data_IF_762555572114
#
_entry.id   IF_762555572114
#
_cell.length_a   1.000
_cell.length_b   1.000
_cell.length_c   1.000
_cell.angle_alpha   90.00
_cell.angle_beta   90.00
_cell.angle_gamma   90.00
#
_symmetry.space_group_name_H-M   'P 1'
#
loop_
_entity.id
_entity.type
_entity.pdbx_description
1 polymer ?
#
# COMPACT_ATOMS: atom_id res chain seq x y z
N UNK A 1 0.66 -50.27 9.76
CA UNK A 1 -0.59 -49.30 10.76
C UNK A 1 -0.30 -48.34 9.94
N UNK A 2 -1.50 -47.66 10.23
CA UNK A 2 -1.83 -46.37 9.75
C UNK A 2 -1.51 -45.42 8.44
N UNK A 3 -1.96 -46.02 6.82
CA UNK A 3 -2.16 -45.13 5.33
C UNK A 3 -2.89 -44.29 5.91
N UNK A 4 -4.10 -44.16 5.50
CA UNK A 4 -5.18 -43.33 5.74
C UNK A 4 -5.53 -42.20 7.13
N UNK A 5 -4.60 -42.05 7.82
CA UNK A 5 -4.60 -41.19 8.76
C UNK A 5 -3.60 -40.79 8.46
N UNK A 6 -2.11 -41.14 8.18
CA UNK A 6 -1.09 -40.31 8.05
C UNK A 6 -1.33 -39.62 6.83
N UNK A 7 -1.60 -39.94 5.20
CA UNK A 7 -2.59 -39.01 4.43
C UNK A 7 -3.01 -38.03 4.65
N UNK A 8 -4.02 -38.57 5.29
CA UNK A 8 -5.33 -36.93 5.41
C UNK A 8 -4.48 -36.12 6.76
N UNK A 9 -3.48 -36.73 7.28
CA UNK A 9 -2.50 -35.95 8.16
C UNK A 9 -1.59 -35.04 7.66
N UNK A 10 -1.04 -35.68 6.83
CA UNK A 10 0.44 -34.20 5.75
C UNK A 10 -0.82 -33.53 4.72
N UNK A 11 -1.59 -34.26 4.16
CA UNK A 11 -3.18 -33.33 3.20
C UNK A 11 -3.25 -32.18 4.33
N UNK A 12 -3.66 -32.41 5.28
CA UNK A 12 -4.35 -31.09 6.38
C UNK A 12 -3.14 -30.42 7.12
N UNK A 13 -1.92 -30.97 7.07
CA UNK A 13 -0.70 -30.05 7.74
C UNK A 13 -0.28 -29.65 6.32
N UNK A 14 -0.07 -29.77 4.98
CA UNK A 14 0.04 -29.21 4.03
C UNK A 14 -0.26 -27.79 3.56
N UNK A 15 -2.00 -28.21 3.88
CA UNK A 15 -2.64 -27.04 3.77
C UNK A 15 -2.35 -25.52 4.63
N UNK A 16 -2.45 -26.28 6.12
CA UNK A 16 -2.25 -25.20 6.96
C UNK A 16 -0.76 -24.68 7.01
N UNK A 17 0.54 -25.07 6.17
CA UNK A 17 1.37 -24.60 6.02
C UNK A 17 1.35 -23.62 4.67
N UNK A 18 0.37 -24.18 3.72
CA UNK A 18 0.21 -23.08 2.92
C UNK A 18 -0.11 -21.94 3.12
N UNK A 19 -1.09 -21.87 3.95
CA UNK A 19 -1.71 -21.12 4.48
C UNK A 19 -1.19 -20.16 5.42
N UNK A 20 -0.42 -20.76 5.86
CA UNK A 20 0.40 -19.86 7.00
C UNK A 20 1.59 -18.80 6.03
N UNK A 21 2.09 -19.31 5.65
CA UNK A 21 3.14 -19.41 4.24
C UNK A 21 2.71 -18.48 3.11
N UNK A 22 1.09 -18.58 2.81
CA UNK A 22 0.47 -17.28 2.38
C UNK A 22 0.42 -16.46 3.03
N UNK A 23 -0.02 -16.50 4.32
CA UNK A 23 -0.10 -14.91 5.54
C UNK A 23 1.12 -14.47 5.54
N UNK A 24 2.13 -14.84 5.82
CA UNK A 24 3.36 -14.42 5.88
C UNK A 24 3.64 -13.90 5.08
N UNK A 25 3.88 -14.28 3.78
CA UNK A 25 4.02 -13.33 2.57
C UNK A 25 3.44 -12.38 2.57
N UNK A 26 1.56 -12.31 2.78
CA UNK A 26 1.00 -11.19 2.30
C UNK A 26 1.27 -10.14 3.87
N UNK A 27 1.54 -10.34 4.68
CA UNK A 27 2.08 -9.30 5.65
C UNK A 27 3.13 -8.92 5.06
N UNK A 28 3.94 -9.60 4.63
CA UNK A 28 5.73 -8.69 4.36
C UNK A 28 5.13 -7.69 3.32
N UNK A 29 4.49 -8.33 2.36
CA UNK A 29 4.28 -7.42 1.15
C UNK A 29 3.40 -6.50 1.39
N UNK A 30 2.83 -6.55 2.76
CA UNK A 30 1.90 -5.13 2.82
C UNK A 30 2.58 -4.40 3.49
N UNK A 31 3.39 -4.68 4.66
CA UNK A 31 4.69 -4.03 5.46
C UNK A 31 5.13 -3.41 4.48
N UNK A 32 5.92 -4.04 3.29
CA UNK A 32 6.51 -3.14 2.15
C UNK A 32 6.30 -2.03 1.87
N UNK A 33 4.84 -2.36 1.57
CA UNK A 33 4.13 -1.48 0.77
C UNK A 33 3.44 -0.41 1.30
N UNK A 34 3.21 -0.80 2.86
CA UNK A 34 3.23 0.07 3.94
C UNK A 34 4.36 1.47 4.47
N UNK A 35 5.48 0.49 4.17
CA UNK A 35 6.53 1.31 4.30
C UNK A 35 7.21 2.11 3.06
N UNK A 36 6.95 1.52 2.23
CA UNK A 36 7.26 2.83 0.80
C UNK A 36 6.06 3.91 0.61
N UNK A 37 5.02 3.39 0.55
CA UNK A 37 4.07 4.42 1.36
C UNK A 37 4.14 5.63 2.18
N UNK A 38 4.44 5.28 3.36
CA UNK A 38 5.06 6.14 4.40
C UNK A 38 5.61 7.17 4.14
N UNK A 39 6.94 6.34 3.47
CA UNK A 39 8.24 7.50 3.11
C UNK A 39 8.06 8.40 2.05
N UNK A 40 7.24 7.89 1.37
CA UNK A 40 6.57 8.91 -0.02
C UNK A 40 5.76 9.86 0.31
N UNK A 41 4.99 9.44 1.57
CA UNK A 41 3.90 10.55 2.23
C UNK A 41 4.93 11.57 3.15
N UNK A 42 5.65 10.59 3.82
CA UNK A 42 6.44 12.07 4.52
C UNK A 42 7.42 12.76 3.64
N UNK A 43 7.83 12.97 2.24
CA UNK A 43 8.68 13.42 1.43
C UNK A 43 7.42 14.79 0.98
N UNK A 44 6.22 14.18 0.51
CA UNK A 44 5.23 14.82 -0.03
C UNK A 44 4.87 15.65 0.76
N UNK A 45 4.69 15.46 2.66
CA UNK A 45 4.44 16.23 3.72
C UNK A 45 5.05 17.18 3.68
N UNK A 46 6.60 16.71 3.71
CA UNK A 46 8.18 17.85 3.68
C UNK A 46 8.00 18.93 2.70
N UNK A 47 7.48 18.71 1.53
CA UNK A 47 7.42 19.44 0.16
C UNK A 47 6.31 20.45 0.38
N UNK A 48 4.98 19.90 1.00
CA UNK A 48 3.91 21.07 1.08
C UNK A 48 4.70 21.55 2.14
N UNK A 49 5.20 21.60 3.45
CA UNK A 49 5.63 22.51 4.09
C UNK A 49 6.49 23.00 4.35
N UNK A 50 7.22 22.92 3.25
CA UNK A 50 8.58 24.27 2.46
C UNK A 50 7.83 25.12 1.31
N UNK A 51 7.28 24.58 0.64
CA UNK A 51 5.81 25.07 0.15
C UNK A 51 5.44 26.41 0.55
N UNK A 52 4.79 25.73 2.09
CA UNK A 52 4.07 26.59 3.11
C UNK A 52 4.89 27.98 3.53
N UNK A 53 6.28 27.74 3.93
CA UNK A 53 7.15 28.49 4.01
C UNK A 53 7.72 29.23 3.42
N UNK A 54 7.85 29.06 2.07
CA UNK A 54 8.02 29.42 1.00
C UNK A 54 6.98 30.73 0.89
N UNK A 55 5.47 30.67 0.68
CA UNK A 55 4.57 31.32 0.92
C UNK A 55 4.11 32.31 2.07
N UNK A 56 4.64 32.25 3.03
CA UNK A 56 4.72 33.00 4.27
C UNK A 56 5.74 33.55 4.70
N UNK A 57 6.70 33.59 4.10
CA UNK A 57 8.03 34.33 3.89
C UNK A 57 8.06 35.24 2.87
N UNK A 58 7.22 34.88 1.50
CA UNK A 58 6.70 35.78 0.37
C UNK A 58 5.96 37.04 0.91
N UNK A 59 5.24 36.11 1.60
CA UNK A 59 3.88 37.33 2.26
C UNK A 59 4.62 38.36 2.73
N UNK A 60 5.41 37.96 4.22
CA UNK A 60 6.12 38.73 4.72
C UNK A 60 6.86 39.82 4.17
N UNK A 61 7.60 39.29 3.00
CA UNK A 61 8.64 40.46 2.12
C UNK A 61 7.18 41.25 1.92
N UNK A 62 6.60 41.12 0.79
CA UNK A 62 5.64 41.90 0.38
C UNK A 62 4.71 42.73 1.50
N UNK A 63 4.37 42.49 2.74
CA UNK A 63 4.40 43.16 3.81
C UNK A 63 5.31 44.56 4.40
N UNK A 64 6.39 43.60 4.77
CA UNK A 64 7.48 44.44 4.68
C UNK A 64 7.66 45.77 3.06
N UNK A 65 7.31 45.39 2.07
CA UNK A 65 8.30 46.03 1.08
C UNK A 65 6.60 47.28 0.86
N UNK A 66 5.16 46.78 1.75
CA UNK A 66 4.39 47.87 1.44
C UNK A 66 4.71 49.07 2.41
N UNK A 67 5.07 48.42 4.00
CA UNK A 67 5.44 49.04 4.74
C UNK A 67 6.99 50.69 4.44
N UNK A 68 7.69 49.83 3.77
CA UNK A 68 8.90 50.96 3.23
C UNK A 68 8.18 51.65 2.19
N UNK A 69 7.70 51.12 1.35
CA UNK A 69 7.60 51.89 -0.01
C UNK A 69 6.57 52.90 0.27
N UNK A 70 5.23 52.73 0.36
CA UNK A 70 4.24 53.37 0.86
C UNK A 70 4.29 54.45 2.26
N UNK A 71 4.25 53.87 3.24
CA UNK A 71 4.89 53.64 4.62
C UNK A 71 6.15 54.87 4.87
N UNK A 72 7.16 54.03 4.25
CA UNK A 72 8.44 54.59 4.48
C UNK A 72 8.87 54.54 5.81
N UNK A 73 8.30 52.83 6.47
CA UNK A 73 8.76 53.06 7.93
C UNK A 73 10.01 51.83 7.81
N UNK A 74 11.21 52.45 8.53
CA UNK A 74 12.85 51.87 8.50
C UNK A 74 12.79 50.67 9.44
N UNK A 75 11.88 50.54 9.95
CA UNK A 75 11.42 49.37 11.26
C UNK A 75 11.65 47.81 10.15
N UNK A 76 10.94 47.94 8.82
CA UNK A 76 10.79 46.96 8.12
C UNK A 76 12.06 46.46 7.03
N UNK A 77 13.47 47.27 6.87
CA UNK A 77 14.25 47.29 5.61
C UNK A 77 14.77 45.82 6.59
N UNK A 78 15.54 45.64 7.45
CA UNK A 78 15.44 44.02 8.15
C UNK A 78 14.61 43.34 8.27
N UNK A 79 13.43 43.05 8.15
CA UNK A 79 12.52 42.06 7.85
C UNK A 79 12.81 41.64 6.31
N UNK A 80 12.53 42.62 5.46
CA UNK A 80 12.33 42.92 3.98
C UNK A 80 13.25 41.81 3.64
N UNK A 81 14.86 42.29 3.98
CA UNK A 81 15.97 41.07 4.08
C UNK A 81 16.04 39.92 4.77
N UNK A 82 15.44 39.66 6.04
CA UNK A 82 15.39 38.49 6.32
C UNK A 82 14.08 37.25 5.63
N UNK A 83 13.35 37.58 5.53
CA UNK A 83 11.96 37.01 4.40
C UNK A 83 12.74 36.57 3.20
N UNK A 84 13.13 37.36 2.39
CA UNK A 84 14.18 37.17 1.31
C UNK A 84 14.93 36.25 1.46
N UNK A 85 15.96 36.47 2.21
CA UNK A 85 17.12 35.38 2.43
C UNK A 85 16.16 34.04 3.30
N UNK A 86 14.97 33.91 3.82
CA UNK A 86 14.58 32.81 4.32
C UNK A 86 13.77 31.82 3.17
N UNK A 87 13.20 32.89 1.93
CA UNK A 87 12.33 32.30 0.92
C UNK A 87 13.44 31.60 0.31
N UNK A 88 14.74 32.35 -0.31
CA UNK A 88 16.02 31.52 -0.75
C UNK A 88 16.43 30.12 -0.14
N UNK A 89 16.43 30.19 0.89
CA UNK A 89 17.33 28.90 1.42
C UNK A 89 15.83 28.12 1.30
N UNK A 90 14.81 28.18 1.83
CA UNK A 90 13.37 27.24 1.65
C UNK A 90 13.67 27.03 0.61
N UNK A 91 13.92 27.62 -0.50
CA UNK A 91 13.95 27.33 -2.41
C UNK A 91 14.77 26.50 -2.35
N UNK A 92 15.87 26.46 -1.95
CA UNK A 92 17.61 26.34 -2.30
C UNK A 92 17.44 24.68 -1.83
N UNK A 93 16.47 24.53 -0.49
CA UNK A 93 16.00 23.15 0.80
C UNK A 93 15.13 22.13 -0.40
N UNK A 94 14.42 22.77 -0.95
CA UNK A 94 13.47 22.64 -1.92
C UNK A 94 13.85 21.80 -3.50
N UNK A 95 15.02 22.45 -3.93
CA UNK A 95 15.66 22.49 -5.06
C UNK A 95 16.80 20.95 -4.88
N UNK A 96 17.23 20.83 -3.34
CA UNK A 96 17.75 19.39 -3.28
C UNK A 96 17.18 18.43 -2.75
N UNK A 97 15.74 19.10 -2.40
CA UNK A 97 15.37 17.58 -2.09
C UNK A 97 14.16 16.95 -2.95
N UNK A 98 13.81 17.65 -4.20
CA UNK A 98 13.03 17.90 -5.36
C UNK A 98 13.34 16.82 -6.29
N UNK A 99 12.51 15.55 -6.69
CA UNK A 99 12.67 14.65 -7.54
C UNK A 99 12.82 15.61 -9.11
N UNK A 100 11.38 16.18 -9.26
CA UNK A 100 11.40 17.09 -10.28
C UNK A 100 11.75 18.48 -10.53
N UNK A 101 12.88 19.12 -10.69
CA UNK A 101 13.59 20.81 -10.74
C UNK A 101 12.68 21.13 -11.34
N UNK A 102 12.17 20.81 -12.63
CA UNK A 102 11.11 21.86 -13.59
C UNK A 102 10.41 22.60 -13.11
N UNK A 103 9.51 22.59 -11.67
CA UNK A 103 8.71 23.47 -11.49
C UNK A 103 9.25 24.88 -10.74
N UNK A 104 10.90 23.99 -10.36
CA UNK A 104 11.45 24.83 -8.88
C UNK A 104 12.03 25.83 -9.76
N UNK A 105 13.15 25.26 -10.98
CA UNK A 105 13.87 26.24 -11.80
C UNK A 105 12.96 27.46 -12.71
N UNK A 106 11.16 27.24 -12.64
CA UNK A 106 10.52 28.47 -12.77
C UNK A 106 10.50 29.26 -11.84
N UNK A 107 10.13 28.84 -10.57
CA UNK A 107 10.31 29.31 -9.03
C UNK A 107 11.46 30.21 -8.94
N UNK A 108 12.87 29.51 -9.16
CA UNK A 108 13.61 30.23 -8.88
C UNK A 108 14.45 31.65 -9.41
N UNK A 109 13.57 31.29 -11.05
CA UNK A 109 13.75 32.43 -12.10
C UNK A 109 13.24 33.54 -11.07
N UNK A 110 11.98 33.36 -11.05
CA UNK A 110 10.90 34.28 -10.48
C UNK A 110 11.32 34.84 -9.34
N UNK A 111 12.04 34.29 -8.68
CA UNK A 111 12.48 34.47 -7.21
C UNK A 111 13.66 35.63 -7.51
N UNK A 112 14.31 34.69 -8.31
CA UNK A 112 15.84 35.86 -8.74
C UNK A 112 15.41 37.36 -8.95
N UNK A 113 14.22 37.21 -9.96
CA UNK A 113 13.89 38.23 -10.61
C UNK A 113 13.39 39.06 -9.66
N UNK A 114 12.41 38.79 -8.53
CA UNK A 114 12.08 39.98 -7.73
C UNK A 114 13.09 40.40 -6.62
N UNK A 115 14.23 39.38 -6.38
CA UNK A 115 15.52 39.84 -5.75
C UNK A 115 16.23 41.02 -6.33
N UNK A 116 16.48 40.72 -7.41
CA UNK A 116 17.03 42.12 -8.14
C UNK A 116 15.89 43.18 -8.49
N UNK A 117 14.75 43.30 -8.35
CA UNK A 117 14.14 44.50 -8.19
C UNK A 117 13.82 44.88 -6.99
N UNK A 118 13.94 44.30 -6.04
CA UNK A 118 14.56 44.87 -4.42
C UNK A 118 15.62 45.38 -3.87
N UNK A 119 16.52 44.79 -4.76
CA UNK A 119 17.99 45.10 -4.54
C UNK A 119 17.85 46.20 -5.16
N UNK A 120 17.38 46.88 -6.37
CA UNK A 120 17.73 47.95 -6.85
C UNK A 120 17.22 48.98 -6.12
N UNK A 121 15.55 48.46 -5.63
CA UNK A 121 15.12 49.55 -5.02
C UNK A 121 15.41 50.07 -3.41
N UNK A 122 15.87 49.20 -3.01
CA UNK A 122 17.11 49.06 -1.81
C UNK A 122 18.29 50.07 -1.80
N UNK A 123 19.09 50.01 -3.10
CA UNK A 123 19.90 50.86 -3.62
C UNK A 123 19.26 52.44 -4.18
N UNK A 124 17.72 52.39 -4.20
CA UNK A 124 17.42 53.90 -4.99
C UNK A 124 17.88 54.54 -3.75
N UNK A 125 18.05 56.23 -4.26
CA UNK A 125 18.01 57.08 -3.06
C UNK A 125 16.73 57.45 -2.56
N UNK A 126 16.72 57.97 -1.28
CA UNK A 126 15.41 57.98 -0.23
C UNK A 126 14.52 58.70 -0.53
N UNK A 127 14.19 59.41 -1.70
CA UNK A 127 13.80 60.17 -2.05
C UNK A 127 12.64 60.17 -3.17
N UNK A 128 13.28 58.74 -3.62
CA UNK A 128 12.56 58.23 -4.67
C UNK A 128 11.83 56.79 -4.44
N UNK A 129 11.72 56.29 -3.22
CA UNK A 129 11.59 55.39 -2.78
C UNK A 129 10.15 55.50 -2.81
N UNK A 130 9.26 56.35 -2.36
CA UNK A 130 7.98 56.52 -2.20
C UNK A 130 7.37 56.61 -3.75
N UNK A 131 6.79 55.68 -4.10
CA UNK A 131 5.57 55.42 -5.09
C UNK A 131 5.03 54.38 -4.98
N UNK A 132 3.81 54.98 -4.75
CA UNK A 132 2.14 53.49 -5.05
C UNK A 132 2.60 53.10 -5.90
N UNK A 133 2.62 53.87 -7.07
CA UNK A 133 2.78 53.78 -8.89
C UNK A 133 3.95 52.52 -9.08
N UNK A 134 4.74 52.77 -8.62
CA UNK A 134 6.29 51.75 -8.59
C UNK A 134 5.51 50.12 -7.81
N UNK A 135 4.98 50.27 -6.66
CA UNK A 135 4.41 49.02 -6.45
C UNK A 135 3.79 48.04 -6.85
N UNK A 136 2.57 49.01 -7.68
CA UNK A 136 1.51 48.14 -8.27
C UNK A 136 2.01 48.09 -9.99
N UNK A 137 2.59 49.21 -10.33
CA UNK A 137 3.44 48.62 -11.91
C UNK A 137 4.28 47.48 -12.01
N UNK A 138 5.29 47.81 -11.11
CA UNK A 138 6.31 46.72 -11.19
C UNK A 138 6.42 45.46 -10.36
N UNK A 139 6.09 45.81 -9.18
CA UNK A 139 6.59 44.78 -8.03
C UNK A 139 5.46 43.79 -7.82
N UNK A 140 3.64 44.03 -7.80
CA UNK A 140 2.64 43.35 -8.05
C UNK A 140 2.77 42.17 -8.94
N UNK A 141 2.99 42.87 -9.98
CA UNK A 141 3.11 42.04 -11.24
C UNK A 141 4.19 40.60 -11.02
N UNK A 142 5.46 40.70 -10.65
CA UNK A 142 6.11 39.86 -10.60
C UNK A 142 6.03 39.31 -9.09
N UNK A 143 5.40 39.73 -8.13
CA UNK A 143 5.05 39.20 -6.67
C UNK A 143 3.84 37.86 -6.81
N UNK A 144 2.89 38.57 -8.02
CA UNK A 144 1.90 37.73 -7.98
C UNK A 144 2.70 36.20 -8.81
N UNK A 145 3.45 36.83 -9.97
CA UNK A 145 3.84 35.35 -10.82
C UNK A 145 4.40 34.66 -9.73
N UNK A 146 5.14 34.90 -8.55
CA UNK A 146 5.93 34.15 -8.10
C UNK A 146 5.32 33.83 -6.63
N UNK A 147 4.11 34.13 -6.19
CA UNK A 147 3.14 33.17 -5.87
C UNK A 147 2.25 32.42 -6.25
N UNK A 148 1.93 32.33 -7.16
CA UNK A 148 1.43 31.78 -8.46
C UNK A 148 2.17 30.31 -8.84
N UNK A 149 3.49 30.52 -8.25
CA UNK A 149 4.63 29.54 -8.72
C UNK A 149 4.75 28.77 -7.79
N UNK A 150 4.41 29.71 -6.33
CA UNK A 150 4.57 28.63 -5.54
C UNK A 150 3.24 28.04 -5.07
N UNK A 151 2.33 28.50 -5.42
CA UNK A 151 0.96 27.99 -5.20
C UNK A 151 0.66 26.64 -5.95
N UNK A 152 1.33 27.10 -7.03
CA UNK A 152 1.41 25.80 -8.24
C UNK A 152 2.15 24.40 -7.94
N UNK A 153 3.26 24.57 -7.38
CA UNK A 153 4.05 23.84 -6.83
C UNK A 153 3.47 22.92 -5.41
N UNK A 154 2.50 24.04 -4.32
CA UNK A 154 1.81 23.22 -3.89
C UNK A 154 0.55 22.28 -4.17
N UNK A 155 -0.02 22.88 -4.95
CA UNK A 155 -1.19 22.12 -5.80
C UNK A 155 -0.79 21.41 -6.30
N UNK A 156 0.62 21.30 -6.91
CA UNK A 156 0.81 20.20 -7.88
C UNK A 156 1.68 19.10 -7.00
N UNK A 157 2.11 19.70 -5.98
CA UNK A 157 2.88 18.33 -5.51
C UNK A 157 1.60 17.61 -4.23
N UNK A 158 0.34 18.74 -4.06
CA UNK A 158 -0.55 18.17 -3.58
C UNK A 158 -1.52 17.22 -4.40
N UNK A 159 -1.44 17.46 -5.98
CA UNK A 159 -2.34 16.68 -6.84
C UNK A 159 -1.71 15.40 -7.06
N UNK A 160 -0.20 15.31 -7.07
CA UNK A 160 0.65 14.03 -7.38
C UNK A 160 -0.05 13.05 -6.15
N UNK A 161 0.05 13.57 -4.90
CA UNK A 161 -1.02 12.46 -4.50
C UNK A 161 -1.82 11.35 -5.50
N UNK A 162 -2.94 12.58 -6.48
CA UNK A 162 -3.94 11.51 -6.85
C UNK A 162 -3.53 10.40 -7.79
N UNK A 163 -2.51 10.82 -8.77
CA UNK A 163 -1.61 9.74 -9.80
C UNK A 163 -0.47 8.88 -9.12
N UNK A 164 -0.01 9.11 -7.57
CA UNK A 164 0.49 8.17 -7.29
C UNK A 164 -0.53 7.22 -6.43
N UNK A 165 -1.69 7.38 -6.07
CA UNK A 165 -2.60 6.16 -6.13
C UNK A 165 -2.72 4.86 -7.54
N UNK A 166 -2.33 5.55 -8.67
CA UNK A 166 -2.49 4.75 -9.64
C UNK A 166 -1.50 4.31 -9.56
N UNK A 167 0.06 4.47 -9.29
CA UNK A 167 1.16 3.72 -9.05
C UNK A 167 1.40 3.07 -7.82
N UNK A 168 0.29 3.04 -6.51
CA UNK A 168 -0.17 2.63 -5.73
C UNK A 168 -1.04 1.35 -6.25
N UNK A 169 -1.99 1.45 -7.02
CA UNK A 169 -2.71 0.40 -7.82
C UNK A 169 -1.78 -0.52 -8.31
N UNK A 170 -0.69 -0.33 -9.07
CA UNK A 170 -0.27 -1.52 -10.07
C UNK A 170 0.83 -1.95 -8.86
N UNK A 171 1.91 -1.58 -8.28
CA UNK A 171 2.56 -1.38 -6.75
C UNK A 171 1.77 -2.61 -6.19
N UNK A 172 0.49 -1.99 -5.57
CA UNK A 172 -0.80 -3.24 -5.23
C UNK A 172 -0.93 -3.90 -6.20
N UNK A 173 -1.42 -3.98 -7.03
CA UNK A 173 -1.17 -5.44 -7.94
C UNK A 173 -0.26 -6.36 -7.91
N UNK A 174 0.63 -5.62 -7.82
CA UNK A 174 2.05 -6.86 -8.11
C UNK A 174 2.03 -7.64 -6.84
N UNK A 175 2.04 -6.99 -5.49
CA UNK A 175 1.68 -7.61 -4.09
C UNK A 175 0.86 -8.29 -4.02
N UNK A 176 -0.30 -8.00 -4.40
CA UNK A 176 -1.49 -8.41 -3.95
C UNK A 176 -1.64 -9.96 -5.30
N UNK A 177 -1.29 -10.00 -6.65
CA UNK A 177 -0.97 -10.84 -7.55
C UNK A 177 -0.48 -12.26 -6.53
N UNK A 178 0.42 -12.36 -5.71
CA UNK A 178 1.00 -13.75 -5.17
C UNK A 178 -0.32 -14.38 -4.20
N UNK A 179 -0.74 -13.12 -3.69
CA UNK A 179 -1.56 -13.85 -2.59
C UNK A 179 -2.95 -14.03 -3.47
N UNK A 180 -3.66 -13.64 -4.19
CA UNK A 180 -4.05 -14.21 -5.12
C UNK A 180 -4.51 -15.28 -5.60
N UNK A 181 -2.74 -15.74 -6.00
CA UNK A 181 -2.62 -17.01 -7.31
C UNK A 181 -2.14 -17.95 -5.77
N UNK A 182 -1.72 -17.73 -4.49
CA UNK A 182 -1.67 -18.74 -3.41
C UNK A 182 -3.61 -18.80 -3.15
N UNK A 183 -4.01 -18.13 -2.93
CA UNK A 183 -5.61 -18.32 -2.45
C UNK A 183 -6.50 -19.38 -3.63
N UNK A 184 -6.09 -19.27 -4.98
CA UNK A 184 -6.89 -20.29 -5.74
C UNK A 184 -6.01 -21.63 -5.89
N UNK A 185 -4.80 -21.52 -5.52
CA UNK A 185 -3.91 -22.93 -5.13
C UNK A 185 -4.66 -23.72 -4.32
N UNK A 186 -4.62 -22.40 -2.57
CA UNK A 186 -5.21 -23.53 -1.95
C UNK A 186 -6.68 -24.24 -1.74
N UNK A 187 -7.46 -23.47 -2.17
CA UNK A 187 -8.72 -23.72 -2.65
C UNK A 187 -8.91 -25.08 -3.63
N UNK A 188 -8.45 -25.17 -4.85
CA UNK A 188 -7.91 -26.23 -5.46
C UNK A 188 -7.19 -27.44 -4.74
N UNK A 189 -6.43 -27.14 -3.81
CA UNK A 189 -5.94 -28.89 -3.02
C UNK A 189 -6.95 -29.01 -1.95
N UNK A 190 -7.45 -27.81 -0.97
CA UNK A 190 -8.82 -28.08 -0.53
C UNK A 190 -9.76 -28.90 -1.28
N UNK A 191 -10.01 -28.73 -2.43
CA UNK A 191 -11.11 -29.26 -3.36
C UNK A 191 -10.70 -30.51 -3.81
N UNK A 192 -9.46 -30.92 -3.93
CA UNK A 192 -8.55 -32.15 -4.06
C UNK A 192 -8.41 -32.81 -3.00
N UNK A 193 -8.63 -32.68 -1.77
CA UNK A 193 -8.05 -33.75 -0.61
C UNK A 193 -9.97 -33.72 -0.25
N UNK A 194 -10.85 -32.75 -0.70
CA UNK A 194 -12.19 -33.14 -0.19
C UNK A 194 -12.77 -34.34 -1.12
N UNK A 195 -12.31 -34.54 -2.45
CA UNK A 195 -12.47 -35.35 -3.50
C UNK A 195 -11.65 -36.55 -3.08
N UNK A 196 -10.93 -36.39 -2.70
CA UNK A 196 -10.32 -37.48 -2.23
C UNK A 196 -10.75 -38.48 -0.96
N UNK A 197 -11.02 -37.65 0.06
CA UNK A 197 -11.65 -38.02 1.86
C UNK A 197 -12.65 -39.15 0.99
N UNK A 198 -13.46 -38.05 0.05
CA UNK A 198 -15.45 -38.52 -0.20
C UNK A 198 -14.53 -40.17 -0.75
N UNK A 199 -14.19 -40.32 -1.86
CA UNK A 199 -13.67 -41.67 -2.59
C UNK A 199 -12.82 -42.77 -1.82
N UNK A 200 -11.96 -42.31 -0.89
CA UNK A 200 -11.53 -43.47 -0.36
C UNK A 200 -11.82 -43.43 0.94
N UNK A 201 -12.50 -42.35 1.95
CA UNK A 201 -12.94 -42.46 3.16
C UNK A 201 -14.14 -43.04 3.17
N UNK A 202 -15.12 -42.01 2.62
CA UNK A 202 -16.33 -41.83 2.55
C UNK A 202 -17.48 -43.08 1.92
N UNK A 203 -17.67 -42.99 0.74
CA UNK A 203 -17.98 -44.10 -0.29
C UNK A 203 -17.94 -45.60 0.07
N UNK A 204 -16.68 -46.01 0.66
CA UNK A 204 -16.55 -47.36 1.31
C UNK A 204 -17.12 -47.57 2.28
N UNK A 205 -16.72 -46.95 3.35
CA UNK A 205 -17.56 -46.43 4.89
C UNK A 205 -18.89 -46.79 4.43
N UNK A 206 -19.48 -45.34 4.21
CA UNK A 206 -21.25 -45.70 3.64
C UNK A 206 -21.67 -46.98 3.09
N UNK A 207 -20.63 -47.65 1.90
CA UNK A 207 -21.18 -48.92 1.35
C UNK A 207 -21.01 -50.30 2.55
N UNK A 208 -19.79 -50.21 3.10
CA UNK A 208 -19.72 -51.17 4.17
C UNK A 208 -20.81 -50.86 5.56
N UNK A 209 -21.09 -50.08 6.04
CA UNK A 209 -22.55 -49.83 6.18
C UNK A 209 -23.96 -50.37 6.05
N UNK A 210 -23.88 -49.67 4.60
CA UNK A 210 -25.23 -50.33 4.23
C UNK A 210 -25.13 -51.99 3.78
N UNK A 211 -24.32 -52.51 3.80
CA UNK A 211 -24.18 -53.93 3.81
C UNK A 211 -23.81 -54.48 4.88
N UNK A 212 -23.52 -54.23 5.86
CA UNK A 212 -23.97 -54.59 7.63
C UNK A 212 -25.36 -55.00 7.85
N UNK A 213 -25.91 -53.21 7.82
CA UNK A 213 -27.37 -53.34 7.46
C UNK A 213 -27.96 -54.20 6.80
N UNK A 214 -27.74 -54.59 5.37
CA UNK A 214 -28.43 -55.81 4.93
C UNK A 214 -27.84 -57.02 5.15
N UNK A 215 -26.80 -57.43 5.72
CA UNK A 215 -26.31 -58.70 6.07
C UNK A 215 -27.47 -59.01 7.49
N UNK A 216 -27.31 -57.99 8.90
CA UNK A 216 -27.91 -57.90 9.88
C UNK A 216 -29.75 -57.88 9.96
N UNK A 217 -30.78 -57.52 8.51
CA UNK A 217 -31.62 -57.53 8.82
C UNK A 217 -32.09 -58.67 7.61
N UNK A 218 -31.73 -59.05 6.48
CA UNK A 218 -31.78 -60.13 5.43
C UNK A 218 -31.12 -61.02 5.42
N UNK A 219 -30.01 -61.32 6.07
CA UNK A 219 -29.08 -62.11 6.56
C UNK A 219 -28.38 -62.55 4.56
N UNK A 220 -28.74 -61.36 3.77
CA UNK A 220 -27.99 -61.34 2.59
C UNK A 220 -26.14 -61.74 2.52
N UNK A 221 -25.28 -62.30 2.26
CA UNK A 221 -24.16 -62.15 2.21
C UNK A 221 -23.47 -60.56 1.73
N UNK A 222 -22.52 -60.29 2.84
CA UNK A 222 -21.98 -58.87 3.36
C UNK A 222 -21.11 -59.25 1.72
N UNK A 223 -21.36 -58.54 0.83
CA UNK A 223 -20.52 -58.22 -0.95
C UNK A 223 -20.11 -57.04 -0.91
N UNK A 224 -19.46 -56.43 -0.45
CA UNK A 224 -18.75 -54.98 -0.56
C UNK A 224 -17.17 -55.22 -1.94
N UNK A 225 -18.03 -55.05 -3.01
CA UNK A 225 -16.76 -54.77 -4.34
C UNK A 225 -15.95 -53.79 -4.44
N UNK A 226 -15.64 -52.59 -3.43
CA UNK A 226 -14.96 -51.39 -3.87
C UNK A 226 -13.91 -51.57 -3.45
N UNK A 227 -12.69 -51.00 -4.01
CA UNK A 227 -11.63 -51.22 -3.88
C UNK A 227 -11.15 -50.41 -2.96
N UNK A 228 -11.30 -51.26 -1.42
CA UNK A 228 -10.73 -50.97 -0.24
C UNK A 228 -9.51 -50.95 -0.15
N UNK A 229 -8.62 -49.45 0.44
CA UNK A 229 -7.08 -49.53 0.18
C UNK A 229 -7.15 -49.23 2.13
N UNK A 230 -5.82 -49.60 2.80
CA UNK A 230 -5.80 -49.47 3.99
C UNK A 230 -6.60 -49.60 4.99
N UNK A 231 -6.46 -48.98 6.12
CA UNK A 231 -7.22 -49.38 6.94
C UNK A 231 -9.19 -49.90 7.13
N UNK A 232 -9.92 -49.49 5.81
CA UNK A 232 -11.03 -49.55 5.26
C UNK A 232 -11.16 -51.16 4.70
N UNK A 233 -9.60 -51.87 4.29
CA UNK A 233 -9.51 -52.89 3.88
C UNK A 233 -9.92 -53.62 4.81
N UNK A 234 -8.35 -53.56 5.82
CA UNK A 234 -8.61 -54.57 7.60
C UNK A 234 -9.82 -54.36 7.93
N UNK A 235 -11.26 -53.55 8.00
CA UNK A 235 -12.15 -53.67 8.58
C UNK A 235 -12.88 -54.60 7.75
N UNK A 236 -12.83 -54.20 6.62
CA UNK A 236 -13.79 -55.22 5.57
C UNK A 236 -13.58 -56.99 5.59
N UNK A 237 -12.07 -57.04 5.86
CA UNK A 237 -11.51 -58.63 6.61
C UNK A 237 -11.81 -58.84 7.92
N UNK A 238 -11.69 -58.07 8.96
CA UNK A 238 -12.17 -58.17 10.23
C UNK A 238 -13.94 -58.40 10.26
N UNK A 239 -14.36 -57.68 9.70
CA UNK A 239 -16.10 -57.85 9.39
C UNK A 239 -16.09 -59.53 8.57
N UNK A 240 -15.72 -59.72 7.64
CA UNK A 240 -16.15 -61.00 7.07
C UNK A 240 -15.24 -62.13 7.55
N UNK A 241 -14.37 -61.92 8.39
CA UNK A 241 -13.94 -63.15 10.33
C UNK A 241 -15.39 -63.38 10.63
N UNK A 242 -15.73 -62.17 11.31
CA UNK A 242 -16.40 -62.43 12.49
C UNK A 242 -17.94 -62.70 11.93
N UNK A 243 -18.32 -62.40 10.77
CA UNK A 243 -19.53 -62.97 9.92
C UNK A 243 -19.13 -64.50 9.71
N UNK A 244 -18.00 -65.09 9.03
CA UNK A 244 -17.43 -66.28 9.13
C UNK A 244 -18.02 -67.17 10.54
N UNK A 245 -17.28 -66.60 11.48
CA UNK A 245 -17.44 -67.49 12.68
C UNK A 245 -19.15 -67.57 13.32
N UNK A 246 -20.04 -66.52 12.98
CA UNK A 246 -21.07 -66.02 13.65
C UNK A 246 -21.96 -67.14 13.09
N UNK A 247 -21.55 -67.92 11.74
CA UNK A 247 -21.93 -68.34 10.70
C UNK A 247 -21.93 -70.31 11.42
N UNK A 248 -20.50 -70.29 11.95
CA UNK A 248 -20.18 -71.90 12.13
C UNK A 248 -20.82 -72.24 13.51
N UNK A 249 -21.58 -72.85 13.64
CA UNK A 249 -22.60 -73.93 14.86
C UNK A 249 -21.15 -73.76 15.83
N UNK A 250 -21.92 -73.19 16.90
CA UNK A 250 -21.14 -73.73 18.45
C UNK A 250 -21.19 -75.38 18.67
N UNK A 251 -19.88 -75.90 18.53
CA UNK A 251 -20.06 -77.58 19.31
C UNK A 251 -20.84 -77.35 20.21
#
# INVERSE_FOLDING_TARGET
MTGIRKRVTVGFLSIVGLLFFSGMISFFELSRLSNDTEEILKANQRNIQLAKEMLDAAHEQNMAFIHLSVFGDRAYDSLCTASMMRLENTLAVAQAEAFDRSFLDSLAFATTELRVLTDRFMAADSTQRVSEKWYNDEYEGLYNRMASAIKNYMTSTQSSLAPRTEQLKTNAYRAVTPVLISLAVMIAIVLMLYYFMTIYCVNPIVAMNRSLGEFLTFRIPFGVKTDCRDEVLELKEKIDTLIALTRQPKI
#
